data_IF_861889907158
#
_entry.id   IF_861889907158
#
_cell.length_a   1.000
_cell.length_b   1.000
_cell.length_c   1.000
_cell.angle_alpha   90.00
_cell.angle_beta   90.00
_cell.angle_gamma   90.00
#
_symmetry.space_group_name_H-M   'P 1'
#
loop_
_entity.id
_entity.type
_entity.pdbx_description
1 polymer ?
#
# COMPACT_ATOMS: atom_id res chain seq x y z
N UNK A 1 32.63 -0.49 -10.71
CA UNK A 1 33.32 -0.85 -8.97
C UNK A 1 31.58 -0.97 -7.96
N UNK A 2 30.84 0.16 -8.04
CA UNK A 2 29.22 -0.14 -7.37
C UNK A 2 28.81 -1.26 -7.11
N UNK A 3 28.70 -2.35 -8.32
CA UNK A 3 27.93 -3.55 -8.13
C UNK A 3 28.83 -4.53 -7.13
N UNK A 4 30.48 -4.47 -7.15
CA UNK A 4 30.59 -5.45 -5.93
C UNK A 4 30.78 -5.31 -4.34
N UNK A 5 30.36 -3.88 -4.20
CA UNK A 5 29.03 -3.52 -3.53
C UNK A 5 28.10 -4.20 -2.47
N UNK A 6 27.54 -3.75 -3.54
CA UNK A 6 25.75 -4.15 -3.54
C UNK A 6 25.49 -5.80 -3.40
N UNK A 7 26.59 -6.32 -3.95
CA UNK A 7 26.40 -7.87 -3.58
C UNK A 7 27.31 -8.43 -2.50
N UNK A 8 28.26 -7.42 -1.77
CA UNK A 8 29.21 -7.83 -0.50
C UNK A 8 27.49 -7.92 0.47
N UNK A 9 26.83 -6.49 0.36
CA UNK A 9 26.33 -5.82 1.13
C UNK A 9 24.78 -6.83 0.97
N UNK A 10 24.42 -7.24 -0.18
CA UNK A 10 23.21 -8.30 -0.11
C UNK A 10 23.60 -9.19 0.52
N UNK A 11 25.06 -9.94 0.36
CA UNK A 11 25.16 -11.29 1.23
C UNK A 11 25.19 -11.24 2.76
N UNK A 12 25.72 -9.67 3.20
CA UNK A 12 25.48 -9.88 4.72
C UNK A 12 23.75 -9.83 5.21
N UNK A 13 23.50 -8.94 4.50
CA UNK A 13 21.80 -8.99 4.67
C UNK A 13 21.19 -10.69 4.50
N UNK A 14 21.67 -11.27 3.75
CA UNK A 14 20.90 -12.42 3.67
C UNK A 14 21.72 -13.27 4.82
N UNK A 15 22.93 -13.38 5.05
CA UNK A 15 23.01 -13.76 6.27
C UNK A 15 22.70 -13.48 7.97
N UNK A 16 22.30 -12.27 7.75
CA UNK A 16 21.35 -11.63 8.70
C UNK A 16 19.10 -12.11 9.00
N UNK A 17 19.54 -12.61 7.70
CA UNK A 17 17.81 -13.32 7.77
C UNK A 17 17.42 -14.07 8.88
N UNK A 18 16.26 -14.07 9.13
CA UNK A 18 15.82 -15.20 10.68
C UNK A 18 15.76 -16.57 10.45
N UNK A 19 16.48 -17.43 10.94
CA UNK A 19 17.00 -18.82 10.76
C UNK A 19 15.31 -19.69 9.82
N UNK A 20 13.90 -19.31 10.03
CA UNK A 20 13.03 -19.62 9.24
C UNK A 20 13.23 -19.35 7.91
N UNK A 21 13.71 -18.36 8.02
CA UNK A 21 13.88 -18.01 6.61
C UNK A 21 14.63 -18.28 5.55
N UNK A 22 16.17 -18.44 6.26
CA UNK A 22 17.06 -19.02 5.29
C UNK A 22 17.22 -20.90 5.13
N UNK A 23 15.82 -21.46 5.93
CA UNK A 23 15.36 -22.34 5.82
C UNK A 23 14.70 -22.87 4.69
N UNK A 24 14.26 -22.32 4.38
CA UNK A 24 13.03 -22.22 2.96
C UNK A 24 14.20 -22.35 1.27
N UNK A 25 13.52 -22.36 0.40
CA UNK A 25 13.58 -22.99 -0.89
C UNK A 25 13.24 -21.57 -1.54
N UNK A 26 14.63 -20.58 -1.36
CA UNK A 26 14.43 -18.86 -1.77
C UNK A 26 15.27 -18.83 -3.46
N UNK A 27 15.49 -19.99 -3.76
CA UNK A 27 16.47 -19.74 -5.09
C UNK A 27 15.82 -18.50 -5.74
N UNK A 28 14.59 -18.59 -6.39
CA UNK A 28 13.90 -18.12 -7.53
C UNK A 28 13.96 -16.55 -7.10
N UNK A 29 13.48 -16.51 -5.75
CA UNK A 29 13.43 -15.36 -4.85
C UNK A 29 14.89 -14.49 -4.72
N UNK A 30 15.88 -15.49 -4.50
CA UNK A 30 17.35 -14.73 -4.47
C UNK A 30 17.36 -14.39 -5.77
N UNK A 31 17.45 -15.32 -7.49
CA UNK A 31 17.38 -14.43 -8.37
C UNK A 31 17.03 -12.83 -8.69
N UNK A 32 15.54 -12.81 -8.28
CA UNK A 32 15.09 -11.63 -8.34
C UNK A 32 15.46 -10.67 -7.70
N UNK A 33 15.59 -10.95 -6.27
CA UNK A 33 16.51 -10.20 -5.22
C UNK A 33 17.78 -9.68 -5.90
N UNK A 34 18.26 -10.76 -6.11
CA UNK A 34 19.81 -9.97 -7.03
C UNK A 34 20.02 -9.22 -8.04
N UNK A 35 19.00 -9.97 -8.90
CA UNK A 35 18.53 -8.40 -10.34
C UNK A 35 18.21 -7.48 -10.15
N UNK A 36 17.38 -6.87 -9.23
CA UNK A 36 16.91 -5.82 -8.77
C UNK A 36 17.34 -5.28 -7.54
N UNK A 37 18.34 -5.54 -6.72
CA UNK A 37 19.04 -5.34 -5.13
C UNK A 37 19.62 -4.18 -5.33
N UNK A 38 20.29 -3.76 -6.77
CA UNK A 38 20.99 -2.43 -6.70
C UNK A 38 19.97 -1.02 -7.24
N UNK A 39 19.06 -1.48 -7.59
CA UNK A 39 17.82 -0.45 -8.09
C UNK A 39 17.19 0.00 -6.96
N UNK A 40 16.92 -1.08 -6.04
CA UNK A 40 16.08 -1.12 -4.46
C UNK A 40 17.10 -0.53 -3.91
N UNK A 41 18.37 -0.84 -3.51
CA UNK A 41 19.03 -0.45 -2.59
C UNK A 41 19.23 1.07 -2.80
N UNK A 42 19.26 1.60 -4.25
CA UNK A 42 20.14 3.01 -4.97
C UNK A 42 18.87 3.74 -4.30
N UNK A 43 17.43 3.18 -4.40
CA UNK A 43 16.10 3.96 -3.87
C UNK A 43 15.86 4.25 -2.77
N UNK A 44 16.19 3.21 -2.21
CA UNK A 44 15.99 3.09 -0.54
C UNK A 44 17.20 3.84 0.13
N UNK A 45 18.11 3.78 -0.04
CA UNK A 45 19.08 4.97 0.14
C UNK A 45 19.51 6.13 -0.22
N UNK A 46 18.67 6.63 -1.24
CA UNK A 46 18.38 7.85 -1.35
C UNK A 46 17.43 8.60 -0.54
N UNK A 47 16.61 8.17 -0.15
CA UNK A 47 15.27 8.82 0.76
C UNK A 47 16.22 8.36 1.94
N UNK A 48 16.54 7.44 2.55
CA UNK A 48 17.07 7.08 4.10
C UNK A 48 17.99 6.83 4.50
N UNK A 49 19.36 6.96 3.75
CA UNK A 49 20.74 6.60 3.85
C UNK A 49 21.09 7.54 4.58
N UNK A 50 20.75 8.71 5.34
CA UNK A 50 22.06 9.33 6.17
C UNK A 50 20.95 9.05 7.83
N UNK A 51 19.99 7.99 7.88
CA UNK A 51 19.72 7.89 8.94
C UNK A 51 20.60 6.87 9.96
N UNK A 52 21.11 6.99 11.03
CA UNK A 52 21.66 5.74 11.62
C UNK A 52 20.69 4.79 11.90
N UNK A 53 19.76 4.48 11.81
CA UNK A 53 18.98 3.24 11.88
C UNK A 53 19.00 2.23 9.94
N UNK A 54 19.80 2.83 9.43
CA UNK A 54 19.55 3.09 7.77
C UNK A 54 19.68 1.25 7.40
N UNK A 55 20.98 0.76 7.91
CA UNK A 55 20.99 -0.62 7.87
C UNK A 55 20.22 -1.39 8.52
N UNK A 56 19.22 -1.51 9.34
CA UNK A 56 18.78 -2.18 10.45
C UNK A 56 17.34 -2.23 9.79
N UNK A 57 16.84 -1.00 8.85
CA UNK A 57 15.86 -0.66 8.16
C UNK A 57 15.85 -1.06 6.70
N UNK A 58 16.99 -1.36 5.81
CA UNK A 58 17.28 -2.29 4.96
C UNK A 58 17.55 -3.94 5.28
N UNK A 59 17.65 -4.28 6.54
CA UNK A 59 17.43 -5.69 6.69
C UNK A 59 16.34 -6.11 6.47
N UNK A 60 14.87 -5.14 7.45
CA UNK A 60 13.43 -5.14 7.84
C UNK A 60 12.98 -5.35 6.06
N UNK A 61 13.17 -4.46 5.52
CA UNK A 61 12.74 -4.32 4.10
C UNK A 61 13.06 -5.89 3.27
N UNK A 62 14.12 -6.20 2.84
CA UNK A 62 14.63 -7.33 2.78
C UNK A 62 13.85 -8.50 3.28
N UNK A 63 13.94 -8.73 4.36
CA UNK A 63 13.02 -9.62 5.78
C UNK A 63 11.33 -9.73 5.19
N UNK A 64 10.69 -8.30 5.38
CA UNK A 64 9.29 -8.39 4.56
C UNK A 64 9.38 -9.17 3.10
N UNK A 65 9.92 -8.38 2.34
CA UNK A 65 9.95 -9.39 0.99
C UNK A 65 10.38 -10.46 1.20
N UNK A 66 11.20 -11.00 1.29
CA UNK A 66 11.46 -12.31 1.51
C UNK A 66 10.30 -12.97 2.51
N UNK A 67 9.50 -12.44 3.82
CA UNK A 67 8.30 -13.60 4.16
C UNK A 67 7.44 -13.87 3.28
N UNK A 68 7.16 -12.38 2.79
CA UNK A 68 6.17 -12.26 1.94
C UNK A 68 6.16 -13.00 0.48
N UNK A 69 7.56 -13.43 0.20
CA UNK A 69 7.46 -14.51 -1.34
C UNK A 69 7.37 -15.56 -0.57
N UNK A 70 7.49 -16.25 0.62
CA UNK A 70 7.41 -17.67 1.44
C UNK A 70 5.96 -18.09 1.19
N UNK A 71 5.01 -17.13 1.81
CA UNK A 71 3.63 -17.48 1.89
C UNK A 71 3.34 -17.29 0.50
N UNK A 72 3.75 -16.53 -0.63
CA UNK A 72 3.02 -16.73 -1.78
C UNK A 72 3.08 -17.76 -1.93
N UNK A 73 1.81 -18.44 -2.81
CA UNK A 73 1.30 -19.87 -3.12
C UNK A 73 1.96 -20.10 -4.32
N UNK A 74 1.75 -21.77 -4.64
CA UNK A 74 2.38 -22.15 -5.15
C UNK A 74 1.85 -21.61 -6.83
N UNK A 75 0.25 -21.90 -7.16
CA UNK A 75 -0.67 -21.32 -8.47
C UNK A 75 0.19 -19.78 -8.63
N UNK A 76 -0.22 -18.82 -7.84
CA UNK A 76 0.62 -17.04 -7.51
C UNK A 76 1.82 -17.20 -7.90
N UNK A 77 2.94 -17.86 -7.78
CA UNK A 77 4.49 -18.71 -8.22
C UNK A 77 4.03 -18.95 -9.29
N UNK A 78 3.59 -19.78 -9.88
CA UNK A 78 3.31 -20.10 -11.49
C UNK A 78 2.92 -18.70 -12.41
N UNK A 79 2.28 -18.00 -11.81
CA UNK A 79 1.88 -16.82 -12.51
C UNK A 79 3.01 -15.80 -12.57
N UNK A 80 3.40 -15.53 -11.79
CA UNK A 80 4.66 -14.58 -11.57
C UNK A 80 5.64 -15.18 -12.69
N UNK A 81 5.89 -16.43 -12.75
CA UNK A 81 7.06 -17.34 -13.61
C UNK A 81 6.43 -16.64 -15.09
N UNK A 82 4.60 -16.77 -15.02
CA UNK A 82 4.61 -16.91 -16.59
C UNK A 82 4.61 -15.36 -17.13
N UNK A 83 4.62 -14.37 -16.25
CA UNK A 83 4.39 -13.07 -16.47
C UNK A 83 5.83 -12.61 -16.93
N UNK A 84 6.74 -12.98 -15.90
CA UNK A 84 8.03 -12.78 -16.37
C UNK A 84 8.39 -12.79 -17.93
N UNK A 85 7.67 -13.60 -18.79
CA UNK A 85 8.11 -14.50 -19.73
C UNK A 85 7.27 -13.36 -20.54
N UNK A 86 6.58 -12.67 -20.54
CA UNK A 86 5.84 -11.51 -20.89
C UNK A 86 5.90 -10.54 -20.56
N UNK A 87 6.70 -9.40 -20.46
CA UNK A 87 6.70 -8.26 -19.62
C UNK A 87 5.94 -6.84 -20.37
N UNK A 88 4.50 -7.55 -21.62
CA UNK A 88 4.23 -6.71 -22.33
C UNK A 88 2.40 -7.43 -21.87
N UNK A 89 2.40 -8.03 -21.03
CA UNK A 89 0.71 -9.10 -21.00
C UNK A 89 -0.12 -7.85 -20.58
N UNK A 90 0.26 -6.82 -19.83
CA UNK A 90 -0.76 -6.10 -19.73
C UNK A 90 -1.53 -4.88 -20.31
N UNK A 91 -0.37 -4.90 -21.57
CA UNK A 91 -0.80 -3.87 -22.83
C UNK A 91 -1.64 -4.56 -24.04
N UNK A 92 -1.98 -6.04 -23.71
CA UNK A 92 -2.55 -6.67 -24.61
C UNK A 92 -4.51 -6.15 -24.93
N UNK A 93 -4.67 -5.88 -25.67
CA UNK A 93 -6.13 -5.30 -26.27
C UNK A 93 -6.91 -6.26 -25.94
N UNK A 94 -6.83 -7.46 -25.87
CA UNK A 94 -8.16 -7.98 -24.93
C UNK A 94 -8.67 -7.59 -23.87
N UNK A 95 -7.70 -6.55 -23.02
CA UNK A 95 -8.39 -6.27 -21.20
C UNK A 95 -9.09 -5.16 -21.90
N UNK A 96 -10.47 -5.48 -21.20
CA UNK A 96 -12.00 -4.43 -21.10
C UNK A 96 -12.10 -4.26 -19.71
N UNK A 97 -11.30 -3.64 -18.93
CA UNK A 97 -11.53 -3.10 -17.39
C UNK A 97 -13.00 -2.50 -17.06
N UNK A 98 -13.67 -3.03 -16.20
CA UNK A 98 -14.70 -1.91 -15.56
C UNK A 98 -14.23 -1.89 -13.82
N UNK A 99 -14.62 -1.04 -13.19
CA UNK A 99 -14.79 -0.51 -12.25
C UNK A 99 -15.77 -0.55 -11.36
N UNK A 100 -15.73 -0.94 -10.04
CA UNK A 100 -17.26 -1.53 -9.52
C UNK A 100 -17.41 -0.69 -8.51
N UNK A 101 -18.32 -0.61 -7.62
CA UNK A 101 -18.87 -0.78 -6.42
C UNK A 101 -19.61 -1.62 -5.92
N UNK A 102 -19.31 -3.21 -4.91
CA UNK A 102 -19.94 -3.98 -4.83
C UNK A 102 -21.26 -3.19 -4.11
N UNK A 103 -21.82 -2.77 -3.00
CA UNK A 103 -23.29 -1.92 -3.00
C UNK A 103 -23.93 -1.29 -3.88
N UNK A 104 -23.33 -0.73 -5.05
CA UNK A 104 -23.95 -0.72 -6.04
C UNK A 104 -24.32 -1.22 -7.11
N UNK A 105 -23.64 -2.45 -7.36
CA UNK A 105 -23.56 -4.18 -8.29
C UNK A 105 -23.81 -4.92 -8.12
N UNK A 106 -23.48 -5.60 -6.96
CA UNK A 106 -23.68 -6.96 -6.62
C UNK A 106 -24.11 -7.21 -5.00
N UNK A 107 -24.30 -6.00 -4.44
CA UNK A 107 -24.48 -6.37 -2.95
C UNK A 107 -22.50 -6.33 -2.49
N UNK A 108 -22.46 -7.30 -2.03
CA UNK A 108 -20.68 -8.43 -1.82
C UNK A 108 -20.12 -9.11 -2.94
N UNK A 109 -18.96 -9.46 -1.88
CA UNK A 109 -18.08 -10.39 -2.92
C UNK A 109 -19.31 -11.75 -3.58
N UNK A 110 -19.99 -12.63 -1.97
CA UNK A 110 -20.54 -13.56 -3.04
C UNK A 110 -21.07 -13.36 -4.13
N UNK A 111 -21.97 -12.05 -4.01
CA UNK A 111 -23.07 -11.67 -5.27
C UNK A 111 -22.10 -11.47 -6.54
N UNK A 112 -21.19 -10.58 -5.86
CA UNK A 112 -20.24 -10.54 -7.43
C UNK A 112 -19.77 -11.37 -8.24
N UNK A 113 -19.53 -12.85 -7.43
CA UNK A 113 -19.39 -13.73 -7.70
C UNK A 113 -20.51 -14.83 -8.77
N UNK A 114 -21.62 -14.02 -8.41
CA UNK A 114 -22.71 -14.92 -9.10
C UNK A 114 -22.93 -14.06 -10.70
N UNK A 115 -22.41 -12.68 -10.89
CA UNK A 115 -22.25 -11.28 -11.82
C UNK A 115 -21.06 -11.98 -12.56
N UNK A 116 -20.19 -12.91 -12.22
CA UNK A 116 -19.03 -13.36 -13.33
C UNK A 116 -19.86 -13.56 -14.67
N UNK A 117 -20.75 -14.42 -14.81
CA UNK A 117 -20.93 -14.92 -16.12
C UNK A 117 -22.33 -13.73 -16.95
N UNK A 118 -22.27 -12.76 -16.12
CA UNK A 118 -22.22 -11.32 -16.76
C UNK A 118 -21.51 -10.85 -17.44
N UNK A 119 -20.89 -10.80 -16.72
CA UNK A 119 -19.08 -9.71 -17.13
C UNK A 119 -18.70 -9.91 -18.61
N UNK A 120 -18.33 -11.61 -18.00
CA UNK A 120 -18.11 -12.47 -19.08
C UNK A 120 -18.70 -12.12 -20.70
N UNK A 121 -19.80 -12.29 -20.17
CA UNK A 121 -20.78 -12.45 -21.61
C UNK A 121 -20.67 -10.42 -22.27
N UNK A 122 -20.36 -9.86 -21.52
CA UNK A 122 -20.19 -8.81 -22.08
C UNK A 122 -18.88 -7.91 -21.99
N UNK A 123 -17.92 -8.66 -22.06
CA UNK A 123 -16.47 -9.03 -22.33
C UNK A 123 -15.80 -8.19 -21.56
N UNK A 124 -16.35 -8.23 -20.05
CA UNK A 124 -14.94 -7.33 -19.07
C UNK A 124 -14.00 -8.50 -18.96
N UNK A 125 -13.35 -8.26 -19.16
CA UNK A 125 -12.03 -9.12 -18.24
C UNK A 125 -10.93 -9.26 -17.25
N UNK A 126 -11.16 -7.25 -17.00
CA UNK A 126 -10.48 -7.00 -15.75
C UNK A 126 -11.49 -6.05 -15.05
N UNK A 127 -11.54 -6.84 -13.57
CA UNK A 127 -12.81 -6.05 -12.40
C UNK A 127 -11.75 -5.83 -11.67
N UNK A 128 -12.46 -4.06 -11.47
CA UNK A 128 -11.38 -3.20 -10.20
C UNK A 128 -12.67 -3.37 -9.60
N UNK A 129 -12.71 -3.84 -8.19
CA UNK A 129 -13.60 -3.80 -6.74
C UNK A 129 -12.83 -2.76 -6.07
N UNK A 130 -13.42 -1.78 -6.05
CA UNK A 130 -13.55 -0.23 -5.27
C UNK A 130 -13.65 -0.34 -4.12
N UNK A 131 -12.99 0.58 -2.90
CA UNK A 131 -12.44 -0.50 -1.81
C UNK A 131 -13.56 -0.94 -1.04
N UNK A 132 -12.58 -1.86 -0.41
CA UNK A 132 -13.56 -2.95 0.16
C UNK A 132 -13.14 -3.45 1.63
N UNK A 133 -11.90 -2.70 1.95
CA UNK A 133 -11.32 -2.64 3.57
C UNK A 133 -12.18 -2.54 4.48
N UNK A 134 -12.04 -2.95 5.62
CA UNK A 134 -12.57 -2.20 6.81
C UNK A 134 -12.39 -0.93 7.26
N UNK A 135 -13.73 -0.01 6.99
CA UNK A 135 -13.77 2.01 7.05
C UNK A 135 -14.96 1.96 8.23
N UNK A 136 -14.56 3.27 8.47
CA UNK A 136 -15.51 3.75 9.30
C UNK A 136 -16.97 3.80 8.85
N UNK A 137 -17.62 3.79 10.43
CA UNK A 137 -19.68 3.20 9.76
C UNK A 137 -20.23 4.52 9.20
N UNK A 138 -19.06 5.78 9.99
CA UNK A 138 -19.93 6.95 9.09
C UNK A 138 -18.94 7.54 8.03
N UNK A 139 -18.66 8.70 8.05
CA UNK A 139 -18.19 9.59 6.81
C UNK A 139 -16.66 8.43 6.62
N UNK A 140 -16.66 7.68 5.54
CA UNK A 140 -15.42 6.84 5.22
C UNK A 140 -14.98 7.32 3.53
N UNK A 141 -15.63 7.85 2.94
CA UNK A 141 -14.97 8.74 2.19
C UNK A 141 -15.27 7.74 0.77
N UNK A 142 -16.41 6.84 1.17
CA UNK A 142 -16.44 5.73 -0.30
C UNK A 142 -15.76 4.90 0.28
N UNK A 143 -15.13 4.56 1.14
CA UNK A 143 -14.42 3.23 1.79
C UNK A 143 -12.94 3.85 1.75
N UNK A 144 -12.29 5.12 1.53
CA UNK A 144 -10.79 5.10 1.16
C UNK A 144 -10.06 5.69 2.76
N UNK A 145 -11.48 6.45 3.67
CA UNK A 145 -10.73 6.07 5.29
C UNK A 145 -10.52 4.52 5.59
N UNK A 146 -9.25 4.40 5.65
CA UNK A 146 -8.98 2.42 6.19
C UNK A 146 -8.83 2.20 7.64
N UNK A 147 -9.71 1.62 7.91
CA UNK A 147 -9.51 1.61 9.99
C UNK A 147 -8.32 0.28 9.86
N UNK A 148 -8.41 -0.86 8.88
CA UNK A 148 -7.39 -1.71 9.15
C UNK A 148 -7.37 -2.23 7.75
N UNK A 149 -5.54 -2.13 7.29
CA UNK A 149 -5.38 -2.58 5.89
C UNK A 149 -5.51 -4.46 5.49
N UNK A 150 -5.42 -5.09 6.50
CA UNK A 150 -5.65 -6.54 6.51
C UNK A 150 -7.18 -7.09 6.71
N UNK A 151 -7.93 -6.53 6.92
CA UNK A 151 -9.67 -6.99 6.92
C UNK A 151 -10.40 -6.24 5.96
N UNK A 152 -11.62 -6.94 5.69
CA UNK A 152 -12.16 -6.88 4.50
C UNK A 152 -13.70 -5.94 5.45
N UNK A 153 -13.80 -5.15 4.64
CA UNK A 153 -15.33 -4.49 5.21
C UNK A 153 -16.52 -5.70 5.53
N UNK A 154 -16.79 -6.08 6.58
CA UNK A 154 -17.97 -6.72 6.91
C UNK A 154 -19.72 -6.55 5.61
N UNK A 155 -19.80 -5.47 5.30
CA UNK A 155 -20.82 -5.17 4.39
C UNK A 155 -19.90 -5.57 2.93
N UNK A 156 -18.83 -5.82 2.77
CA UNK A 156 -18.66 -6.66 1.19
C UNK A 156 -18.31 -7.93 1.38
N UNK A 157 -18.04 -8.58 2.58
CA UNK A 157 -17.87 -10.05 2.99
C UNK A 157 -16.58 -10.36 4.39
N UNK A 158 -15.75 -11.31 3.32
CA UNK A 158 -14.84 -11.92 4.54
C UNK A 158 -13.73 -12.02 3.17
N UNK A 159 -12.12 -12.31 4.35
CA UNK A 159 -11.16 -12.02 2.72
C UNK A 159 -11.33 -13.98 2.45
N UNK A 160 -11.80 -15.21 3.27
CA UNK A 160 -12.25 -16.12 2.34
C UNK A 160 -12.70 -15.45 0.87
N UNK A 161 -14.18 -15.06 1.08
CA UNK A 161 -14.94 -14.39 -0.04
C UNK A 161 -14.24 -14.16 -1.23
N UNK A 162 -13.41 -13.32 -0.86
CA UNK A 162 -12.04 -13.04 -2.05
C UNK A 162 -10.90 -13.57 -2.25
N UNK A 163 -10.71 -14.18 -1.67
CA UNK A 163 -9.71 -15.27 -1.98
C UNK A 163 -10.90 -16.39 -3.53
N UNK A 164 -11.96 -16.73 -2.67
CA UNK A 164 -12.86 -17.56 -3.78
C UNK A 164 -13.38 -16.96 -4.81
N UNK A 165 -13.93 -15.29 -5.04
CA UNK A 165 -13.42 -14.70 -6.22
C UNK A 165 -12.61 -14.24 -6.80
N UNK A 166 -11.23 -14.62 -6.13
CA UNK A 166 -10.27 -14.64 -6.97
C UNK A 166 -9.68 -15.84 -7.70
N UNK A 167 -10.21 -16.60 -7.26
CA UNK A 167 -9.82 -18.09 -8.18
C UNK A 167 -10.90 -17.95 -9.18
N UNK A 168 -12.29 -17.72 -8.55
CA UNK A 168 -13.08 -17.75 -9.52
C UNK A 168 -12.95 -16.98 -11.09
N UNK A 169 -12.44 -15.74 -10.70
CA UNK A 169 -11.64 -14.90 -12.06
C UNK A 169 -10.91 -15.55 -12.53
N UNK A 170 -9.74 -15.83 -11.56
CA UNK A 170 -8.67 -16.72 -12.07
C UNK A 170 -8.94 -17.97 -13.53
N UNK A 171 -9.64 -18.69 -12.94
CA UNK A 171 -10.48 -19.59 -14.07
C UNK A 171 -11.12 -19.40 -14.78
N UNK A 172 -11.34 -17.96 -14.70
CA UNK A 172 -12.45 -17.75 -16.58
C UNK A 172 -11.46 -16.07 -16.91
N UNK A 173 -9.63 -16.21 -16.87
CA UNK A 173 -8.73 -15.90 -17.65
C UNK A 173 -9.12 -14.04 -17.25
N UNK A 174 -9.92 -13.88 -15.97
CA UNK A 174 -9.84 -12.39 -15.70
C UNK A 174 -8.89 -12.35 -14.74
N UNK A 175 -8.83 -11.08 -14.61
CA UNK A 175 -8.03 -9.97 -13.47
C UNK A 175 -8.66 -9.53 -12.42
N UNK A 176 -8.33 -9.58 -11.58
CA UNK A 176 -8.79 -8.94 -10.18
C UNK A 176 -7.85 -7.09 -9.79
N UNK A 177 -8.41 -6.14 -9.86
CA UNK A 177 -7.81 -5.12 -9.58
C UNK A 177 -8.26 -4.86 -8.15
N UNK A 178 -7.59 -4.67 -6.99
CA UNK A 178 -7.55 -4.18 -5.81
C UNK A 178 -7.17 -2.84 -5.68
N UNK A 179 -8.00 -1.75 -4.78
CA UNK A 179 -7.70 -0.48 -4.23
C UNK A 179 -6.70 -0.88 -2.85
N UNK A 180 -5.30 -0.10 -2.93
CA UNK A 180 -4.45 0.11 -1.44
C UNK A 180 -4.64 1.62 -1.66
N UNK A 181 -5.45 2.24 -0.62
CA UNK A 181 -5.08 3.32 -0.40
C UNK A 181 -3.54 3.65 0.56
N UNK A 182 -2.64 3.70 -0.38
CA UNK A 182 -1.42 4.24 0.59
C UNK A 182 -0.62 5.90 1.32
N UNK A 183 -1.39 6.46 0.85
CA UNK A 183 -0.82 8.01 1.52
C UNK A 183 -1.65 8.26 3.06
N UNK A 184 -2.89 7.84 3.09
CA UNK A 184 -3.71 8.17 4.31
C UNK A 184 -4.33 6.64 5.32
N UNK A 185 -4.52 7.25 6.35
CA UNK A 185 -5.28 5.87 7.13
C UNK A 185 -6.42 6.77 7.73
N UNK A 186 -7.69 6.18 8.06
CA UNK A 186 -8.48 6.46 8.81
C UNK A 186 -7.96 6.82 10.18
N UNK A 187 -9.04 8.00 11.22
CA UNK A 187 -8.36 8.36 12.23
C UNK A 187 -8.46 7.09 13.06
N UNK A 188 -9.85 6.62 13.13
CA UNK A 188 -10.13 5.07 14.01
C UNK A 188 -9.13 4.63 13.76
N UNK A 189 -7.96 4.15 12.79
CA UNK A 189 -6.93 3.21 12.32
C UNK A 189 -6.04 2.72 13.46
N UNK A 190 -5.55 1.62 13.73
CA UNK A 190 -5.13 1.17 15.12
C UNK A 190 -3.61 2.08 15.04
N UNK A 191 -3.00 2.40 14.32
CA UNK A 191 -1.89 3.44 14.06
C UNK A 191 -1.88 4.72 14.72
N UNK A 192 -2.98 5.92 14.26
CA UNK A 192 -3.62 6.20 15.00
C UNK A 192 -4.09 6.55 16.49
N UNK A 193 -4.63 5.39 16.64
CA UNK A 193 -5.37 5.36 17.96
C UNK A 193 -3.93 5.48 18.85
N UNK A 194 -3.33 4.50 18.50
CA UNK A 194 -1.23 4.65 19.23
C UNK A 194 -1.03 5.80 19.32
N UNK A 195 -1.20 6.43 18.14
CA UNK A 195 -0.89 7.85 18.08
C UNK A 195 -1.12 9.08 19.28
N UNK A 196 -2.48 9.08 19.48
CA UNK A 196 -3.34 9.08 20.00
C UNK A 196 -3.03 9.04 21.90
N UNK A 197 -2.84 7.75 21.58
CA UNK A 197 -2.33 7.23 23.28
C UNK A 197 -0.87 7.80 23.51
N UNK A 198 -0.03 8.58 22.67
CA UNK A 198 1.24 8.97 22.90
C UNK A 198 2.09 7.83 22.71
N UNK A 199 2.20 7.04 22.35
CA UNK A 199 2.95 5.73 21.54
C UNK A 199 3.98 6.18 20.56
N UNK A 200 5.29 6.56 21.19
CA UNK A 200 6.27 7.64 20.24
C UNK A 200 6.18 6.98 18.88
N UNK A 201 6.26 5.61 18.38
CA UNK A 201 6.85 5.27 16.92
C UNK A 201 5.58 5.13 16.07
N UNK A 202 4.26 5.64 16.76
CA UNK A 202 3.04 5.82 16.19
C UNK A 202 2.56 7.08 15.94
N UNK A 203 3.78 8.08 16.71
CA UNK A 203 3.08 9.34 16.16
C UNK A 203 4.12 9.71 15.15
N UNK A 204 4.95 9.06 14.68
CA UNK A 204 6.11 9.02 13.94
C UNK A 204 5.42 8.40 12.37
N UNK A 205 4.47 7.83 12.45
CA UNK A 205 3.81 7.21 11.20
C UNK A 205 2.98 8.49 10.69
N UNK A 206 2.81 9.69 11.33
CA UNK A 206 1.97 10.45 10.95
C UNK A 206 2.42 12.00 10.87
N UNK A 207 2.53 13.29 10.49
CA UNK A 207 2.91 14.32 10.36
C UNK A 207 2.15 15.33 11.43
N UNK A 208 2.28 15.23 13.04
CA UNK A 208 1.91 15.60 14.21
C UNK A 208 2.73 16.72 14.60
N UNK A 209 2.19 18.04 15.13
CA UNK A 209 2.51 19.32 15.42
C UNK A 209 2.12 19.66 16.53
N UNK A 210 2.70 20.06 17.51
CA UNK A 210 2.44 20.97 18.86
C UNK A 210 1.65 21.94 18.91
N UNK A 211 1.83 22.64 17.89
CA UNK A 211 1.40 23.72 17.54
C UNK A 211 1.03 24.34 16.22
N UNK A 212 0.93 25.47 15.42
CA UNK A 212 0.69 25.75 14.27
C UNK A 212 2.19 26.27 13.54
N UNK A 213 3.18 26.22 14.33
CA UNK A 213 4.07 27.04 13.16
C UNK A 213 4.88 26.16 12.04
N UNK A 214 4.74 25.29 12.16
CA UNK A 214 4.92 24.26 10.81
C UNK A 214 4.08 24.05 9.91
N UNK A 215 2.46 23.30 10.55
CA UNK A 215 1.55 24.05 9.59
C UNK A 215 1.50 24.98 8.69
N UNK A 216 1.40 26.15 9.69
CA UNK A 216 1.24 27.79 8.61
C UNK A 216 2.31 27.41 7.48
N UNK A 217 3.52 27.19 7.68
CA UNK A 217 4.68 27.32 6.13
C UNK A 217 4.24 26.21 5.63
N UNK A 218 3.60 24.50 5.51
CA UNK A 218 3.19 23.87 4.85
C UNK A 218 1.78 24.35 3.88
N UNK A 219 1.29 24.98 4.49
CA UNK A 219 -0.25 25.69 4.11
C UNK A 219 0.01 26.91 3.22
N UNK A 220 1.63 28.00 3.22
CA UNK A 220 2.10 28.86 2.47
C UNK A 220 1.59 28.01 0.87
N UNK A 221 1.79 26.96 0.28
CA UNK A 221 1.86 26.35 -0.65
C UNK A 221 1.14 25.24 -1.20
N UNK A 222 0.70 24.65 -0.15
CA UNK A 222 0.04 23.19 -0.36
C UNK A 222 -1.36 23.51 -0.45
N UNK A 223 -2.20 23.48 -2.18
CA UNK A 223 -3.85 23.22 -1.94
C UNK A 223 -3.91 23.00 -1.20
N UNK A 224 -5.25 22.89 -1.04
CA UNK A 224 -6.63 22.77 -0.52
C UNK A 224 -7.47 21.58 -1.52
N UNK A 225 -7.25 20.56 -0.80
CA UNK A 225 -8.14 19.58 -1.52
C UNK A 225 -9.57 19.65 -2.16
N UNK A 226 -9.93 19.78 -0.47
CA UNK A 226 -11.61 19.52 -0.05
C UNK A 226 -12.17 21.22 0.47
N UNK A 227 -11.63 21.93 0.08
CA UNK A 227 -11.69 23.61 0.22
C UNK A 227 -13.51 23.30 0.96
N UNK A 228 -14.70 23.11 0.59
CA UNK A 228 -15.84 23.22 0.98
C UNK A 228 -16.12 22.00 1.86
N UNK A 229 -15.30 20.85 1.85
CA UNK A 229 -15.95 19.95 2.96
C UNK A 229 -14.85 19.57 4.00
N UNK A 230 -13.55 19.69 4.03
CA UNK A 230 -12.92 20.03 4.80
C UNK A 230 -11.27 21.09 5.18
N UNK A 231 -11.96 22.32 5.02
CA UNK A 231 -10.86 23.37 4.81
C UNK A 231 -9.79 23.13 5.57
N UNK A 232 -8.56 23.48 5.06
CA UNK A 232 -7.13 23.74 5.28
C UNK A 232 -6.31 22.24 5.07
N UNK A 233 -5.11 22.00 5.61
CA UNK A 233 -4.65 20.80 5.11
C UNK A 233 -3.83 19.99 6.63
N UNK A 234 -4.39 20.75 8.00
CA UNK A 234 -4.18 20.15 9.19
C UNK A 234 -5.43 20.51 10.05
N UNK A 235 -5.53 18.68 10.29
CA UNK A 235 -6.98 19.24 11.88
C UNK A 235 -5.96 18.97 13.34
N UNK A 236 -6.93 19.96 14.33
CA UNK A 236 -6.75 19.66 15.67
C UNK A 236 -7.31 18.35 16.11
N UNK A 237 -6.63 17.87 16.63
CA UNK A 237 -6.43 16.58 17.56
C UNK A 237 -7.02 16.88 18.91
N UNK A 238 -8.27 16.58 19.68
CA UNK A 238 -8.41 17.31 20.96
C UNK A 238 -8.01 16.16 22.33
N UNK A 239 -7.76 14.74 21.90
CA UNK A 239 -7.54 14.27 22.80
C UNK A 239 -5.62 13.88 22.95
N UNK A 240 -5.32 13.97 21.81
CA UNK A 240 -4.25 14.24 22.04
C UNK A 240 -3.21 15.80 21.72
N UNK A 241 -4.01 17.12 21.92
CA UNK A 241 -3.82 18.31 21.73
C UNK A 241 -2.74 18.40 21.07
N UNK A 242 -2.76 18.38 20.19
CA UNK A 242 -2.07 18.39 18.90
C UNK A 242 -2.65 18.74 17.35
N UNK A 243 -1.68 19.19 16.22
CA UNK A 243 -2.08 19.43 14.75
C UNK A 243 -1.73 17.81 13.78
N UNK A 244 -2.30 17.97 13.54
CA UNK A 244 -2.06 16.90 12.34
C UNK A 244 -2.58 17.02 10.76
N UNK A 245 -1.66 16.43 10.09
CA UNK A 245 -1.76 16.35 8.71
C UNK A 245 -2.88 15.52 8.21
N UNK A 246 -3.75 16.58 7.58
CA UNK A 246 -5.18 15.77 6.82
C UNK A 246 -5.50 16.55 5.71
N UNK A 247 -4.61 16.15 4.30
CA UNK A 247 -4.72 16.52 3.15
C UNK A 247 -6.18 16.01 2.21
N UNK A 248 -6.85 15.75 2.90
CA UNK A 248 -8.60 15.24 2.32
C UNK A 248 -9.35 15.33 3.69
N UNK A 249 -10.20 14.40 3.71
CA UNK A 249 -11.17 14.76 5.05
C UNK A 249 -10.13 14.85 6.40
N UNK A 250 -10.76 15.86 7.46
CA UNK A 250 -10.48 15.77 8.58
C UNK A 250 -10.52 14.01 9.53
N UNK A 251 -10.71 13.25 8.71
CA UNK A 251 -10.53 11.78 9.75
C UNK A 251 -9.63 10.57 8.60
N UNK A 252 -8.96 11.58 7.87
CA UNK A 252 -8.04 10.98 6.72
C UNK A 252 -6.73 11.63 6.90
N UNK A 253 -6.00 10.89 8.09
CA UNK A 253 -4.77 11.19 8.55
C UNK A 253 -3.46 10.87 7.32
N UNK A 254 -3.18 12.10 7.03
CA UNK A 254 -1.17 11.06 6.08
C UNK A 254 -0.24 10.74 6.93
N UNK A 255 0.40 9.56 6.17
CA UNK A 255 1.20 8.96 6.57
C UNK A 255 2.60 9.45 6.18
N UNK A 256 3.54 9.45 7.68
CA UNK A 256 4.82 10.16 7.31
C UNK A 256 5.88 9.55 6.16
N UNK A 257 6.01 9.25 4.89
CA UNK A 257 6.88 8.34 4.51
C UNK A 257 8.02 8.79 4.45
N UNK A 258 8.65 9.67 5.02
CA UNK A 258 10.03 10.48 5.86
C UNK A 258 10.69 9.26 6.73
N UNK A 259 9.51 8.35 7.21
CA UNK A 259 10.14 7.74 8.46
C UNK A 259 9.85 6.32 7.53
N UNK A 260 11.33 5.56 7.28
CA UNK A 260 11.29 3.97 6.68
C UNK A 260 10.40 2.75 7.03
N UNK A 261 9.99 3.01 8.17
CA UNK A 261 8.99 2.18 8.91
C UNK A 261 7.60 2.26 8.22
N UNK A 262 7.03 3.34 8.04
CA UNK A 262 5.73 3.34 7.28
C UNK A 262 6.04 3.24 5.54
N UNK A 263 6.93 3.50 5.06
CA UNK A 263 6.97 2.82 3.78
C UNK A 263 6.96 1.12 3.70
N UNK A 264 7.72 1.00 4.60
CA UNK A 264 8.01 -0.82 4.86
C UNK A 264 6.74 -1.81 5.61
N UNK A 265 5.73 -0.75 6.01
CA UNK A 265 4.67 -1.25 6.78
C UNK A 265 3.73 -1.38 5.25
N UNK A 266 3.96 -0.47 4.19
CA UNK A 266 2.78 -0.37 3.44
C UNK A 266 3.52 -1.04 1.85
N UNK A 267 4.87 -1.49 2.46
CA UNK A 267 5.03 -2.76 1.35
C UNK A 267 4.77 -4.17 1.57
N UNK A 268 4.62 -4.45 2.88
CA UNK A 268 4.28 -5.48 3.51
C UNK A 268 2.52 -5.64 2.89
N UNK A 269 1.89 -4.71 3.39
CA UNK A 269 0.59 -4.46 2.89
C UNK A 269 0.20 -4.69 0.89
N UNK A 270 1.05 -4.36 0.59
CA UNK A 270 0.83 -4.11 -1.09
C UNK A 270 0.55 -5.57 -1.38
N UNK A 271 1.99 -6.20 -0.52
CA UNK A 271 2.45 -7.35 -0.68
C UNK A 271 0.95 -8.24 -0.20
N UNK A 272 0.79 -8.30 0.63
CA UNK A 272 -0.01 -9.25 1.59
C UNK A 272 -1.48 -9.22 0.28
N UNK A 273 -2.06 -7.98 -0.23
CA UNK A 273 -3.11 -8.10 -1.65
C UNK A 273 -2.50 -8.71 -2.35
N UNK A 274 -1.05 -8.80 -2.87
CA UNK A 274 -0.94 -9.47 -4.00
C UNK A 274 -1.19 -11.10 -3.86
N UNK A 275 -0.62 -11.39 -1.97
CA UNK A 275 -0.56 -13.16 -1.86
C UNK A 275 -1.76 -13.63 -1.82
N UNK A 276 -3.30 -12.30 -1.46
CA UNK A 276 -4.89 -12.64 -1.61
C UNK A 276 -5.37 -12.72 -2.90
N UNK A 277 -4.44 -12.71 -4.14
CA UNK A 277 -4.56 -12.66 -5.75
C UNK A 277 -4.90 -11.72 -6.71
N UNK A 278 -4.91 -10.55 -5.43
CA UNK A 278 -4.69 -9.36 -6.81
C UNK A 278 -3.69 -9.19 -7.79
N UNK A 279 -4.34 -9.25 -8.93
CA UNK A 279 -3.07 -8.99 -10.29
C UNK A 279 -2.84 -7.67 -9.99
N UNK A 280 -3.50 -6.71 -10.05
CA UNK A 280 -3.35 -5.19 -10.10
C UNK A 280 -3.74 -4.56 -8.58
N UNK A 281 -2.68 -3.90 -8.18
CA UNK A 281 -3.01 -3.22 -7.29
C UNK A 281 -2.90 -1.62 -7.60
N UNK A 282 -4.10 -0.82 -7.67
CA UNK A 282 -4.78 0.86 -7.36
C UNK A 282 -4.14 1.13 -6.49
N UNK A 283 -2.75 1.94 -6.18
CA UNK A 283 -2.06 3.06 -5.09
C UNK A 283 -2.81 3.96 -5.30
N UNK A 284 -4.11 4.59 -4.16
CA UNK A 284 -4.71 5.45 -4.37
C UNK A 284 -3.22 6.42 -3.82
N UNK A 285 -3.89 7.94 -4.36
CA UNK A 285 -2.70 8.84 -3.51
C UNK A 285 -1.46 9.13 -3.87
N UNK A 286 -0.87 8.37 -4.61
CA UNK A 286 0.58 8.58 -4.69
C UNK A 286 0.94 9.64 -4.90
N UNK A 287 0.17 10.78 -5.78
CA UNK A 287 1.20 12.25 -5.76
C UNK A 287 1.20 13.03 -4.39
N UNK A 288 0.74 12.40 -3.52
CA UNK A 288 1.17 12.85 -1.90
C UNK A 288 2.00 12.46 -0.97
N UNK A 289 2.28 11.30 -1.20
CA UNK A 289 3.04 10.22 -0.38
C UNK A 289 4.27 11.34 0.05
N UNK A 290 4.90 12.30 -0.41
CA UNK A 290 6.34 13.13 0.69
C UNK A 290 5.77 14.76 0.31
N UNK A 291 6.22 15.04 2.07
CA UNK A 291 5.63 16.17 2.41
C UNK A 291 6.79 17.40 2.17
N UNK A 292 6.87 18.83 1.55
CA UNK A 292 7.69 19.36 1.72
C UNK A 292 7.49 21.17 2.16
N UNK A 293 8.12 21.22 2.66
CA UNK A 293 7.80 23.04 3.51
C UNK A 293 7.99 23.60 2.02
N UNK A 294 7.28 24.83 1.54
CA UNK A 294 7.50 25.72 0.11
C UNK A 294 7.48 24.94 -1.15
N UNK A 295 6.30 23.63 -1.36
CA UNK A 295 6.36 23.45 -2.35
C UNK A 295 4.55 22.89 -2.26
N UNK A 296 4.18 22.40 -3.59
CA UNK A 296 2.50 22.09 -3.16
C UNK A 296 2.45 20.05 -2.29
N UNK A 297 3.49 19.74 -2.19
CA UNK A 297 3.72 18.37 -1.71
C UNK A 297 2.84 17.37 -2.26
N UNK A 298 3.08 17.59 -3.82
CA UNK A 298 2.42 16.76 -4.55
C UNK A 298 3.22 16.85 -6.17
N UNK A 299 3.45 15.44 -6.39
CA UNK A 299 4.35 14.91 -7.32
C UNK A 299 6.00 15.12 -6.93
N UNK A 300 6.52 15.07 -5.52
CA UNK A 300 7.58 15.20 -5.59
C UNK A 300 8.24 14.78 -5.75
N UNK A 301 9.79 14.34 -6.13
CA UNK A 301 10.92 13.31 -6.61
C UNK A 301 11.07 12.08 -6.25
N UNK A 302 10.60 12.41 -4.79
CA UNK A 302 10.63 11.26 -3.40
C UNK A 302 9.65 10.62 -3.71
N UNK A 303 8.68 11.16 -4.43
CA UNK A 303 7.08 10.41 -4.22
C UNK A 303 7.63 9.04 -5.59
N UNK A 304 7.83 9.42 -6.24
CA UNK A 304 8.29 8.99 -8.08
C UNK A 304 9.58 8.12 -7.24
#
# INVERSE_FOLDING_TARGET
MYEQQSHYLLNNILDQLKPEIRKRDLRHFYTRLGANFYAIHSLFHRLYGERADFEQQLLRLVSVMASQYIDRSAELKALDISREQDHLWFLNQQWVGMALYLDGFAGDLPGLGEHLPYLQELGVNMVHVMPILECPRGASDGGYAVNNFRDIDSRAGSLEDLRVLGSDLRRREMLLTLDVVVNHTSDEHEWAQRARRGEQPYQDYYYIFDNRDIPDLFEQSMPEVFPETAPGNFTFDETMNKWVMTVFNNYQWDLNYTNPAVFIEMLDIILFWANQGADILRLDAVAFLWKKIGTTSQNEREAH
#
